data_IF_245644300860
#
_entry.id   IF_245644300860
#
_cell.length_a   1.000
_cell.length_b   1.000
_cell.length_c   1.000
_cell.angle_alpha   90.00
_cell.angle_beta   90.00
_cell.angle_gamma   90.00
#
_symmetry.space_group_name_H-M   'P 1'
#
loop_
_entity.id
_entity.type
_entity.pdbx_description
1 polymer ?
#
# COMPACT_ATOMS: atom_id res chain seq x y z
N UNK A 1 -10.69 7.21 13.74
CA UNK A 1 -10.86 7.01 13.03
C UNK A 1 -10.05 7.09 12.42
N UNK A 2 -9.05 5.92 11.52
CA UNK A 2 -7.63 6.13 11.08
C UNK A 2 -8.15 7.00 9.17
N UNK A 3 -7.52 8.09 8.80
CA UNK A 3 -7.76 8.28 7.82
C UNK A 3 -6.20 8.44 6.77
N UNK A 4 -6.51 8.05 5.87
CA UNK A 4 -4.97 8.18 4.57
C UNK A 4 -5.56 8.98 3.99
N UNK A 5 -4.66 9.94 3.60
CA UNK A 5 -4.29 11.49 2.89
C UNK A 5 -3.12 11.40 2.06
N UNK A 6 -3.44 11.56 0.52
CA UNK A 6 -2.42 12.13 -0.31
C UNK A 6 -1.76 13.16 -0.34
N UNK A 7 -0.05 12.75 0.10
CA UNK A 7 0.64 13.98 0.10
C UNK A 7 1.79 13.25 -1.22
N UNK A 8 2.92 14.27 -1.66
CA UNK A 8 3.76 14.28 -1.96
C UNK A 8 5.01 14.58 -1.14
N UNK A 9 6.23 14.13 -0.90
CA UNK A 9 7.06 14.35 -0.36
C UNK A 9 8.50 14.32 -1.25
N UNK A 10 9.10 15.75 -1.18
CA UNK A 10 9.65 16.15 -1.86
C UNK A 10 11.20 15.83 -1.73
N UNK A 11 12.54 16.08 -2.40
CA UNK A 11 13.73 15.45 -2.24
C UNK A 11 14.50 16.16 -1.01
N UNK A 12 14.02 16.93 -0.64
CA UNK A 12 14.41 17.54 0.79
C UNK A 12 13.85 16.68 2.33
N UNK A 13 12.98 15.98 1.45
CA UNK A 13 11.75 15.00 2.59
C UNK A 13 10.78 15.76 3.51
N UNK A 14 10.32 17.11 2.98
CA UNK A 14 8.92 17.80 3.33
C UNK A 14 7.81 17.41 2.74
N UNK A 15 7.07 16.90 3.26
CA UNK A 15 5.76 16.43 3.53
C UNK A 15 4.61 17.78 3.14
N UNK A 16 3.98 17.47 2.10
CA UNK A 16 2.88 18.50 1.44
C UNK A 16 1.99 17.71 1.27
N UNK A 17 0.60 17.92 1.78
CA UNK A 17 -0.71 17.64 1.75
C UNK A 17 -1.30 18.26 0.46
N UNK A 18 -1.80 17.26 -0.55
CA UNK A 18 -2.26 17.78 -1.83
C UNK A 18 -3.55 18.47 -1.68
N UNK A 19 -4.06 18.23 -0.31
CA UNK A 19 -5.68 18.35 0.22
C UNK A 19 -5.51 19.31 1.57
N UNK A 20 -6.12 20.16 2.26
CA UNK A 20 -5.76 20.71 3.45
C UNK A 20 -6.76 19.74 4.40
N UNK A 21 -5.91 19.14 5.52
CA UNK A 21 -7.03 18.55 6.48
C UNK A 21 -7.52 19.34 8.13
N UNK A 22 -8.70 18.92 8.47
CA UNK A 22 -8.93 19.75 9.56
C UNK A 22 -8.82 18.75 10.57
N UNK A 23 -8.37 18.89 11.42
CA UNK A 23 -7.92 18.03 12.84
C UNK A 23 -9.11 18.73 14.00
N UNK A 24 -9.25 18.30 14.84
CA UNK A 24 -10.20 18.86 15.92
C UNK A 24 -9.07 18.87 17.27
N UNK A 25 -7.95 18.14 16.86
CA UNK A 25 -7.01 18.13 18.01
C UNK A 25 -5.63 17.91 17.45
N UNK A 26 -4.48 18.18 17.90
CA UNK A 26 -3.07 17.42 17.26
C UNK A 26 -3.24 16.20 17.43
N UNK A 27 -2.70 15.84 16.14
CA UNK A 27 -2.35 14.10 16.29
C UNK A 27 -1.36 13.83 15.80
N UNK A 28 -0.51 12.64 16.12
CA UNK A 28 0.72 12.06 15.56
C UNK A 28 0.29 11.79 14.03
N UNK A 29 1.03 11.83 12.63
CA UNK A 29 1.00 11.19 11.54
C UNK A 29 2.05 10.35 11.05
N UNK A 30 1.42 8.99 10.49
CA UNK A 30 2.79 7.99 10.04
C UNK A 30 2.59 8.51 8.47
N UNK A 31 3.89 8.96 8.03
CA UNK A 31 4.23 8.72 6.81
C UNK A 31 5.08 7.70 6.02
N UNK A 32 3.89 7.32 5.17
CA UNK A 32 4.54 5.77 4.09
C UNK A 32 4.95 6.96 2.82
N UNK A 33 6.32 6.40 2.16
CA UNK A 33 6.71 6.83 0.94
C UNK A 33 6.69 5.47 -0.22
N UNK A 34 5.83 5.81 -1.09
CA UNK A 34 5.32 5.27 -2.07
C UNK A 34 6.26 5.12 -2.93
N UNK A 35 6.39 4.30 -3.83
CA UNK A 35 7.32 3.91 -4.65
C UNK A 35 6.86 4.72 -5.91
N UNK A 36 7.66 5.71 -7.41
CA UNK A 36 6.70 6.32 -7.98
C UNK A 36 5.63 5.36 -8.98
N UNK A 37 6.19 4.15 -9.36
CA UNK A 37 6.08 3.11 -10.16
C UNK A 37 6.75 2.00 -9.48
N UNK A 38 5.87 0.74 -8.95
CA UNK A 38 6.75 -0.45 -8.80
C UNK A 38 7.75 -0.86 -9.82
N UNK A 39 9.28 -0.69 -9.71
CA UNK A 39 9.84 -0.74 -10.82
C UNK A 39 9.59 -2.08 -11.12
N UNK A 40 8.37 -2.21 -12.43
CA UNK A 40 7.71 -3.36 -13.34
C UNK A 40 9.38 -4.50 -13.56
N UNK A 41 10.00 -4.53 -12.67
CA UNK A 41 11.01 -5.62 -12.47
C UNK A 41 10.27 -7.21 -11.83
N UNK A 42 8.95 -7.17 -12.21
CA UNK A 42 8.43 -7.96 -11.53
C UNK A 42 9.24 -9.56 -11.97
N UNK A 43 9.83 -10.39 -11.22
CA UNK A 43 10.93 -11.21 -11.65
C UNK A 43 9.92 -12.36 -11.91
N UNK A 44 10.07 -13.11 -13.63
CA UNK A 44 9.91 -13.65 -14.05
C UNK A 44 9.27 -14.99 -13.14
N UNK A 45 9.61 -15.20 -11.89
CA UNK A 45 9.16 -16.21 -10.76
C UNK A 45 7.57 -15.68 -10.15
N UNK A 46 7.28 -14.32 -10.31
CA UNK A 46 6.11 -13.63 -9.32
C UNK A 46 5.07 -13.68 -10.50
N UNK A 47 5.34 -13.61 -11.69
CA UNK A 47 4.43 -14.16 -12.44
C UNK A 47 3.89 -15.60 -12.85
N UNK A 48 4.61 -16.09 -12.72
CA UNK A 48 4.84 -18.05 -12.60
C UNK A 48 3.94 -18.41 -11.58
N UNK A 49 4.51 -17.69 -10.62
CA UNK A 49 3.65 -17.80 -9.08
C UNK A 49 1.94 -17.42 -8.80
N UNK A 50 1.84 -16.66 -9.50
CA UNK A 50 0.28 -16.08 -9.49
C UNK A 50 -0.93 -17.10 -9.97
N UNK A 51 -0.31 -17.89 -10.68
CA UNK A 51 -1.25 -19.24 -11.42
C UNK A 51 -0.96 -20.70 -10.38
N UNK A 52 0.33 -20.81 -9.34
CA UNK A 52 0.16 -21.52 -8.56
C UNK A 52 -0.60 -21.31 -7.39
N UNK A 53 -0.22 -19.91 -7.11
CA UNK A 53 -1.24 -19.54 -5.73
C UNK A 53 -2.36 -19.52 -5.85
N UNK A 54 -3.12 -19.08 -7.48
CA UNK A 54 -4.68 -18.95 -7.30
C UNK A 54 -5.08 -20.31 -6.81
N UNK A 55 -4.23 -21.29 -7.39
CA UNK A 55 -4.60 -22.70 -7.38
C UNK A 55 -5.29 -23.31 -5.62
N UNK A 56 -3.75 -23.08 -5.08
CA UNK A 56 -3.99 -23.69 -3.57
C UNK A 56 -4.98 -22.71 -2.63
N UNK A 57 -4.80 -21.19 -3.27
CA UNK A 57 -6.31 -20.37 -2.42
C UNK A 57 -7.41 -20.52 -2.49
N UNK A 58 -7.95 -21.19 -3.97
CA UNK A 58 -9.27 -21.33 -3.93
C UNK A 58 -9.38 -22.50 -3.60
N UNK A 59 -9.08 -23.22 -2.47
CA UNK A 59 -9.23 -24.49 -1.80
C UNK A 59 -10.34 -23.82 -1.02
N UNK A 60 -11.29 -24.99 -0.65
CA UNK A 60 -12.33 -25.05 0.01
C UNK A 60 -12.27 -25.13 1.93
N UNK A 61 -11.40 -25.73 2.09
CA UNK A 61 -10.33 -25.46 3.32
C UNK A 61 -9.82 -24.22 3.75
N UNK A 62 -9.55 -23.51 2.89
CA UNK A 62 -8.97 -22.35 3.47
C UNK A 62 -9.91 -21.21 3.51
N UNK A 63 -11.31 -21.69 2.58
CA UNK A 63 -12.57 -20.45 2.81
C UNK A 63 -13.28 -20.88 4.54
N UNK A 64 -12.66 -21.96 4.97
CA UNK A 64 -12.82 -22.34 6.25
C UNK A 64 -12.22 -22.23 7.50
N UNK A 65 -10.95 -21.59 7.09
CA UNK A 65 -9.95 -20.94 7.96
C UNK A 65 -10.35 -19.73 8.04
N UNK A 66 -11.05 -18.76 7.57
CA UNK A 66 -11.30 -17.82 7.97
C UNK A 66 -12.91 -17.40 8.69
#
# INVERSE_FOLDING_TARGET
>A
MIQTIEAVVNEQGEVRLLQPIRLSTERRALVTILEEKPVINVPETALLSEASLAEDWNRPEEDAAW
#
